data_IF_041473494266
#
_entry.id   IF_041473494266
#
_cell.length_a   1.000
_cell.length_b   1.000
_cell.length_c   1.000
_cell.angle_alpha   90.00
_cell.angle_beta   90.00
_cell.angle_gamma   90.00
#
_symmetry.space_group_name_H-M   'P 1'
#
loop_
_entity.id
_entity.type
_entity.pdbx_description
1 polymer ?
#
# COMPACT_ATOMS: atom_id res chain seq x y z
N UNK A 1 -21.17 -4.06 -4.61
CA UNK A 1 -22.08 -4.60 -3.09
C UNK A 1 -21.89 -3.31 -2.13
N UNK A 2 -20.74 -2.36 -2.91
CA UNK A 2 -20.40 -1.34 -2.29
C UNK A 2 -21.31 -0.12 -2.50
N UNK A 3 -22.12 0.14 -3.47
CA UNK A 3 -23.12 0.70 -3.97
C UNK A 3 -24.14 1.32 -3.61
N UNK A 4 -24.60 2.58 -3.22
CA UNK A 4 -25.82 3.31 -2.64
C UNK A 4 -26.88 1.81 -2.11
N UNK A 5 -27.28 2.24 -0.75
CA UNK A 5 -28.52 1.35 -0.30
C UNK A 5 -29.45 2.14 -1.18
N UNK A 6 -30.46 1.17 -1.80
CA UNK A 6 -31.65 2.50 -2.72
C UNK A 6 -32.40 2.58 -2.11
N UNK A 7 -32.60 1.94 -0.62
CA UNK A 7 -33.79 2.36 0.43
C UNK A 7 -33.23 2.10 2.10
N UNK A 8 -32.28 3.04 2.31
CA UNK A 8 -31.86 3.06 3.46
C UNK A 8 -31.49 1.36 3.85
N UNK A 9 -31.16 0.66 3.48
CA UNK A 9 -30.22 -0.41 3.64
C UNK A 9 -29.17 -0.33 4.65
N UNK A 10 -29.12 -0.88 5.51
CA UNK A 10 -27.55 -1.22 6.48
C UNK A 10 -26.29 -1.57 5.19
N UNK A 11 -25.18 -0.98 5.37
CA UNK A 11 -24.42 -1.76 5.01
C UNK A 11 -24.32 -2.75 6.03
N UNK A 12 -23.77 -4.38 5.32
CA UNK A 12 -23.35 -5.27 5.88
C UNK A 12 -21.58 -5.10 6.35
N UNK A 13 -21.50 -4.72 7.88
CA UNK A 13 -19.83 -4.21 8.10
C UNK A 13 -19.50 -5.30 7.89
N UNK A 14 -19.31 -6.35 7.95
CA UNK A 14 -18.60 -7.67 7.39
C UNK A 14 -17.88 -7.54 5.97
N UNK A 15 -18.60 -6.89 5.16
CA UNK A 15 -18.27 -6.07 4.13
C UNK A 15 -17.51 -5.26 3.86
N UNK A 16 -17.39 -4.42 4.53
CA UNK A 16 -16.30 -2.89 4.50
C UNK A 16 -15.11 -3.37 5.43
N UNK A 17 -14.53 -2.03 4.91
CA UNK A 17 -12.44 -1.73 4.74
C UNK A 17 -12.84 -0.15 5.30
N UNK A 18 -12.92 -0.25 6.51
CA UNK A 18 -13.64 1.24 7.35
C UNK A 18 -11.86 1.41 7.77
N UNK A 19 -11.11 0.90 7.85
CA UNK A 19 -9.51 1.29 8.19
C UNK A 19 -9.28 1.76 6.95
N UNK A 20 -8.99 0.57 5.25
CA UNK A 20 -8.80 1.09 4.37
C UNK A 20 -9.09 2.05 3.57
N UNK A 21 -10.60 2.51 3.66
CA UNK A 21 -10.64 3.64 3.04
C UNK A 21 -10.74 4.99 3.57
N UNK A 22 -10.66 4.97 4.79
CA UNK A 22 -10.39 6.14 6.15
C UNK A 22 -9.43 6.63 5.54
N UNK A 23 -8.27 5.59 5.45
CA UNK A 23 -6.69 5.89 4.96
C UNK A 23 -6.50 6.70 3.64
N UNK A 24 -7.04 5.56 2.59
CA UNK A 24 -6.82 5.93 1.45
C UNK A 24 -7.44 7.53 1.32
N UNK A 25 -8.88 7.96 1.81
CA UNK A 25 -9.40 9.25 1.40
C UNK A 25 -8.17 10.17 1.97
N UNK A 26 -7.86 10.03 3.31
CA UNK A 26 -6.63 11.09 3.72
C UNK A 26 -5.39 11.07 2.76
N UNK A 27 -4.56 9.84 2.72
CA UNK A 27 -3.61 10.14 1.58
C UNK A 27 -3.87 10.59 0.65
N UNK A 28 -4.60 10.39 -0.10
CA UNK A 28 -5.53 11.04 -1.83
C UNK A 28 -5.18 12.54 -1.19
N UNK A 29 -6.23 12.86 -0.01
CA UNK A 29 -6.03 14.51 0.23
C UNK A 29 -5.23 15.41 0.56
N UNK A 30 -4.14 14.44 0.84
CA UNK A 30 -2.45 15.25 1.63
C UNK A 30 -1.85 15.12 -0.17
N UNK A 31 -1.50 13.89 -0.48
CA UNK A 31 -1.11 14.12 -1.95
C UNK A 31 -1.56 15.08 -2.63
N UNK A 32 -2.96 15.28 -2.91
CA UNK A 32 -3.40 16.36 -4.09
C UNK A 32 -3.57 17.80 -3.22
N UNK A 33 -2.79 17.68 -1.77
CA UNK A 33 -2.70 19.42 -1.53
C UNK A 33 -0.89 19.11 -1.82
N UNK A 34 -0.19 18.29 -1.89
CA UNK A 34 1.35 18.72 -2.05
C UNK A 34 1.64 19.48 -3.64
N UNK A 35 0.43 18.87 -4.89
CA UNK A 35 0.16 18.86 -5.88
C UNK A 35 -0.37 20.58 -5.71
N UNK A 36 -0.74 21.43 -4.86
CA UNK A 36 -1.21 22.39 -5.07
C UNK A 36 -2.91 22.28 -5.04
N UNK A 37 -3.39 21.23 -5.08
CA UNK A 37 -4.88 21.13 -5.24
C UNK A 37 -5.85 21.13 -3.85
N UNK A 38 -6.41 22.07 -3.61
CA UNK A 38 -6.96 22.24 -2.28
C UNK A 38 -8.55 21.74 -2.59
N UNK A 39 -9.08 21.46 -2.98
CA UNK A 39 -10.72 21.50 -3.47
C UNK A 39 -11.30 20.21 -2.42
N UNK A 40 -11.03 19.24 -2.08
CA UNK A 40 -10.91 18.40 -0.95
C UNK A 40 -11.20 18.68 0.27
N UNK A 41 -9.67 19.32 0.66
CA UNK A 41 -8.99 19.82 1.79
C UNK A 41 -10.50 20.67 2.39
N UNK A 42 -10.53 21.86 2.11
CA UNK A 42 -11.24 23.52 2.03
C UNK A 42 -12.84 22.51 1.86
N UNK A 43 -12.88 22.07 0.96
CA UNK A 43 -14.61 21.84 0.89
C UNK A 43 -15.38 20.62 1.80
N UNK A 44 -14.51 19.70 2.40
CA UNK A 44 -14.96 18.52 3.09
C UNK A 44 -14.13 17.99 4.69
N UNK A 45 -13.67 19.53 5.00
CA UNK A 45 -12.93 19.28 6.47
C UNK A 45 -13.01 18.24 7.89
N UNK A 46 -14.50 18.74 8.24
CA UNK A 46 -15.06 18.17 9.02
C UNK A 46 -15.39 16.36 9.06
N UNK A 47 -15.84 15.53 7.26
CA UNK A 47 -15.70 14.58 6.95
C UNK A 47 -13.80 14.00 7.23
N UNK A 48 -13.20 14.92 6.71
CA UNK A 48 -11.49 14.48 7.20
C UNK A 48 -11.33 14.26 8.23
N UNK A 49 -11.44 14.97 9.30
CA UNK A 49 -11.00 14.77 10.45
C UNK A 49 -11.83 13.38 11.26
N UNK A 50 -13.28 13.43 10.76
CA UNK A 50 -14.02 12.28 11.02
C UNK A 50 -13.28 10.92 10.98
N UNK A 51 -12.71 11.01 9.44
CA UNK A 51 -11.84 10.43 9.10
C UNK A 51 -10.68 9.10 10.02
N UNK A 52 -9.38 10.49 10.39
CA UNK A 52 -8.30 10.59 11.34
C UNK A 52 -9.04 10.58 12.51
N UNK A 53 -10.23 10.83 13.30
CA UNK A 53 -10.51 10.17 14.55
C UNK A 53 -11.04 9.21 14.54
N UNK A 54 -11.69 8.85 13.44
CA UNK A 54 -12.13 7.32 13.88
C UNK A 54 -10.39 6.31 13.66
N UNK A 55 -8.94 6.56 12.84
CA UNK A 55 -8.25 5.95 12.90
C UNK A 55 -7.62 5.99 14.07
N UNK A 56 -7.76 7.24 14.40
CA UNK A 56 -7.05 7.30 15.64
C UNK A 56 -7.20 6.94 17.07
N UNK A 57 -8.69 6.62 16.84
CA UNK A 57 -9.22 5.24 17.92
C UNK A 57 -9.06 3.88 17.47
N UNK A 58 -8.47 3.90 16.61
CA UNK A 58 -8.38 2.20 16.38
C UNK A 58 -7.27 1.85 16.72
N UNK A 59 -7.37 0.61 17.44
CA UNK A 59 -5.81 0.13 17.05
C UNK A 59 -4.77 -0.08 16.25
N UNK A 60 -3.11 0.09 16.61
CA UNK A 60 -2.41 -0.18 15.78
C UNK A 60 -2.17 -1.08 14.62
N UNK A 61 -2.80 -2.29 15.34
CA UNK A 61 -3.23 -3.69 14.43
C UNK A 61 -4.78 -3.94 14.20
N UNK A 62 -4.72 -3.16 13.15
CA UNK A 62 -6.80 -3.38 13.17
C UNK A 62 -7.11 -4.61 13.50
N UNK A 63 -8.53 -5.09 13.77
CA UNK A 63 -9.49 -6.21 14.35
C UNK A 63 -9.68 -6.79 12.80
N UNK A 64 -10.40 -8.09 13.26
CA UNK A 64 -10.35 -8.55 12.08
C UNK A 64 -11.43 -7.46 10.90
N UNK A 65 -10.74 -7.59 9.37
CA UNK A 65 -11.87 -6.42 8.36
C UNK A 65 -11.09 -7.21 7.10
N UNK A 66 -11.82 -6.50 6.06
CA UNK A 66 -10.94 -6.59 4.70
C UNK A 66 -10.28 -5.80 4.57
N UNK A 67 -9.34 -5.89 3.36
CA UNK A 67 -8.29 -4.40 3.05
C UNK A 67 -8.35 -4.59 1.65
N UNK A 68 -7.71 -4.02 1.12
CA UNK A 68 -7.58 -3.95 -0.60
C UNK A 68 -7.15 -5.09 -1.11
N UNK A 69 -6.43 -6.17 -0.52
CA UNK A 69 -6.64 -7.68 -0.46
C UNK A 69 -7.53 -8.53 -0.14
N UNK A 70 -8.90 -7.71 -0.25
CA UNK A 70 -10.27 -8.43 -0.28
C UNK A 70 -10.96 -9.63 -0.66
N UNK A 71 -10.38 -9.78 -2.33
CA UNK A 71 -10.35 -11.22 -2.65
C UNK A 71 -9.43 -12.41 -1.76
N UNK A 72 -8.70 -12.11 -0.66
CA UNK A 72 -8.07 -12.97 -0.08
C UNK A 72 -8.28 -12.90 1.12
N UNK A 73 -9.58 -12.34 1.68
CA UNK A 73 -10.73 -12.23 2.82
C UNK A 73 -10.33 -11.96 3.84
N UNK A 74 -11.03 -11.59 4.85
CA UNK A 74 -10.78 -11.18 5.97
C UNK A 74 -9.05 -11.63 7.17
N UNK A 75 -8.81 -10.44 7.43
CA UNK A 75 -7.58 -11.09 8.13
C UNK A 75 -7.17 -9.90 9.78
N UNK A 76 -7.37 -10.73 10.30
CA UNK A 76 -6.96 -9.93 11.72
C UNK A 76 -5.69 -9.48 12.19
N UNK A 77 -5.22 -8.19 12.75
CA UNK A 77 -4.15 -7.97 13.29
C UNK A 77 -3.21 -7.72 11.48
N UNK A 78 -4.02 -7.19 11.13
CA UNK A 78 -2.97 -6.94 9.27
C UNK A 78 -1.90 -6.36 9.55
N UNK A 79 -0.47 -6.87 9.14
CA UNK A 79 0.57 -5.70 9.49
C UNK A 79 0.67 -4.38 8.28
N UNK A 80 -0.13 -4.97 6.95
CA UNK A 80 0.16 -3.98 5.87
C UNK A 80 -1.37 -2.61 6.24
N UNK A 81 -2.20 -3.15 6.53
CA UNK A 81 -3.21 -2.56 6.67
C UNK A 81 -2.92 -1.69 7.83
N UNK A 82 -2.31 -2.26 9.02
CA UNK A 82 -1.56 -1.12 10.06
C UNK A 82 -0.87 -0.32 9.42
N UNK A 83 0.50 -0.95 8.52
CA UNK A 83 1.17 0.59 7.29
C UNK A 83 0.37 1.71 7.29
N UNK A 84 -1.01 1.55 6.61
CA UNK A 84 -1.93 2.18 6.20
C UNK A 84 -2.51 3.45 6.68
N UNK A 85 -2.98 2.74 7.99
CA UNK A 85 -3.62 3.41 8.62
C UNK A 85 -2.28 4.24 9.61
N UNK A 86 -1.15 3.81 10.26
CA UNK A 86 0.16 4.72 10.53
C UNK A 86 -0.36 5.73 9.28
N UNK A 87 0.20 5.68 7.81
CA UNK A 87 0.18 7.09 6.76
C UNK A 87 -0.84 7.60 6.81
N UNK A 88 -2.19 7.22 7.06
CA UNK A 88 -3.11 7.92 7.28
C UNK A 88 -3.15 8.71 7.94
N UNK A 89 -2.96 8.41 9.07
CA UNK A 89 -2.76 9.53 10.59
C UNK A 89 -1.77 10.78 10.22
N UNK A 90 -0.69 10.15 9.22
CA UNK A 90 0.30 11.68 8.95
C UNK A 90 -0.37 12.69 7.88
N UNK A 91 -1.06 11.48 7.04
CA UNK A 91 -1.62 12.35 5.68
C UNK A 91 -2.47 13.15 6.53
N UNK A 92 -3.63 12.91 7.87
CA UNK A 92 -4.19 14.05 7.90
C UNK A 92 -3.48 15.11 9.11
N UNK A 93 -1.93 14.99 9.42
CA UNK A 93 -1.09 15.84 9.60
C UNK A 93 -1.02 17.05 8.68
N UNK A 94 -0.53 16.41 7.75
CA UNK A 94 -0.71 17.55 6.86
C UNK A 94 -1.68 18.33 6.26
N UNK A 95 -2.84 17.59 6.36
CA UNK A 95 -4.17 18.11 5.74
C UNK A 95 -4.48 19.34 7.04
N UNK A 96 -4.21 18.48 8.26
CA UNK A 96 -4.51 19.58 9.82
C UNK A 96 -3.68 20.79 9.70
N UNK A 97 -2.12 20.64 9.18
CA UNK A 97 -1.17 21.83 8.76
C UNK A 97 -1.97 22.36 8.07
N UNK A 98 -2.22 22.48 6.52
CA UNK A 98 -2.99 22.93 5.51
C UNK A 98 -4.03 24.14 6.29
N UNK A 99 -4.48 23.54 7.05
CA UNK A 99 -5.84 24.32 7.56
C UNK A 99 -5.78 24.99 8.76
N UNK A 100 -4.48 25.38 9.19
CA UNK A 100 -3.90 26.17 10.40
C UNK A 100 -3.80 25.76 11.65
N UNK A 101 -4.35 24.04 11.67
CA UNK A 101 -4.76 23.58 13.53
C UNK A 101 -3.80 22.61 13.50
N UNK A 102 -1.98 23.99 14.17
CA UNK A 102 -1.03 23.25 14.40
C UNK A 102 -0.95 22.00 15.71
N UNK A 103 -2.16 22.16 16.25
CA UNK A 103 -1.96 21.35 17.80
C UNK A 103 -2.57 19.80 17.17
N UNK A 104 -3.73 20.15 16.15
CA UNK A 104 -4.21 18.82 15.43
C UNK A 104 -3.00 18.08 14.68
N UNK A 105 -2.26 18.58 13.64
CA UNK A 105 -1.10 17.99 12.94
C UNK A 105 0.08 17.64 13.70
N UNK A 106 0.45 18.25 14.77
CA UNK A 106 1.18 17.42 15.96
C UNK A 106 1.10 16.26 16.61
N UNK A 107 -0.32 16.21 17.10
CA UNK A 107 -1.22 15.06 17.73
C UNK A 107 -1.03 13.92 17.02
N UNK A 108 -2.06 14.24 15.33
CA UNK A 108 -1.96 13.13 14.05
C UNK A 108 -0.31 12.60 13.75
N UNK A 109 0.41 13.31 13.74
CA UNK A 109 2.21 12.75 13.76
C UNK A 109 2.60 12.11 14.70
N UNK A 110 2.41 12.56 15.48
CA UNK A 110 2.88 12.17 17.08
C UNK A 110 1.95 10.54 17.07
N UNK A 111 0.92 10.20 16.65
CA UNK A 111 0.20 9.20 16.72
C UNK A 111 0.99 8.08 15.69
N UNK A 112 0.57 8.63 14.78
CA UNK A 112 1.55 8.15 13.11
C UNK A 112 2.65 7.81 13.81
N UNK A 113 3.78 8.43 14.14
CA UNK A 113 4.78 7.92 14.21
C UNK A 113 5.43 7.13 15.30
N UNK A 114 4.03 7.12 16.71
CA UNK A 114 4.14 5.75 17.31
C UNK A 114 3.89 4.78 16.77
N UNK A 115 2.62 4.55 16.52
CA UNK A 115 2.11 3.62 15.33
C UNK A 115 3.16 2.99 14.56
N UNK A 116 4.11 3.20 13.70
CA UNK A 116 5.18 3.27 12.75
C UNK A 116 6.29 2.58 13.51
N UNK A 117 6.50 2.79 14.60
CA UNK A 117 7.69 2.36 15.78
C UNK A 117 7.29 0.91 16.02
N UNK A 118 6.06 0.90 16.71
CA UNK A 118 5.75 -0.57 16.84
C UNK A 118 5.57 -1.58 15.62
N UNK A 119 4.92 -0.94 14.66
CA UNK A 119 5.33 -1.60 13.29
C UNK A 119 7.08 -2.21 12.98
N UNK A 120 7.64 -1.32 12.96
CA UNK A 120 9.01 -1.58 12.71
C UNK A 120 9.24 -2.74 13.89
N UNK A 121 8.70 -2.23 15.00
CA UNK A 121 9.49 -3.21 16.03
C UNK A 121 8.84 -5.10 15.88
N UNK A 122 8.13 -5.35 15.32
CA UNK A 122 7.88 -6.70 15.10
C UNK A 122 8.36 -7.46 13.70
N UNK A 123 9.90 -6.62 13.27
CA UNK A 123 10.64 -7.29 12.31
C UNK A 123 11.29 -8.01 13.53
N UNK A 124 11.92 -7.45 14.62
CA UNK A 124 12.94 -8.13 15.82
C UNK A 124 12.90 -9.56 15.88
N UNK A 125 11.47 -9.86 15.66
CA UNK A 125 11.01 -11.27 16.04
C UNK A 125 10.84 -12.27 15.24
N UNK A 126 10.54 -10.87 13.93
CA UNK A 126 10.46 -12.04 12.47
C UNK A 126 11.17 -12.51 11.63
N UNK A 127 12.79 -12.32 11.99
CA UNK A 127 13.89 -12.47 10.77
C UNK A 127 14.67 -10.96 10.01
N UNK A 128 13.81 -9.92 10.51
CA UNK A 128 14.35 -8.90 9.42
C UNK A 128 13.05 -8.07 8.49
N UNK A 129 12.45 -9.02 8.60
CA UNK A 129 10.74 -8.78 7.79
C UNK A 129 9.58 -8.32 8.57
N UNK A 130 8.96 -7.51 8.00
CA UNK A 130 7.78 -7.41 8.83
C UNK A 130 7.19 -8.60 8.44
N UNK A 131 6.19 -9.23 9.62
CA UNK A 131 5.26 -10.45 9.46
C UNK A 131 4.12 -9.65 8.49
N UNK A 132 3.07 -11.11 8.05
CA UNK A 132 1.86 -11.15 7.50
C UNK A 132 0.79 -10.11 8.91
N UNK A 133 0.60 -10.76 10.25
CA UNK A 133 0.17 -10.41 10.59
C UNK A 133 1.14 -9.91 12.29
N UNK A 134 0.60 -9.00 13.07
CA UNK A 134 1.34 -8.83 14.59
C UNK A 134 1.37 -9.66 15.02
N UNK A 135 0.98 -10.74 15.39
CA UNK A 135 0.31 -12.25 16.06
C UNK A 135 1.01 -13.20 14.98
N UNK A 136 1.41 -13.50 13.94
CA UNK A 136 1.76 -13.79 12.95
C UNK A 136 2.80 -15.07 13.39
N UNK A 137 3.31 -15.91 13.01
CA UNK A 137 4.04 -16.71 13.48
C UNK A 137 5.57 -16.27 12.90
N UNK A 138 6.97 -16.51 13.58
CA UNK A 138 7.96 -16.25 12.59
C UNK A 138 8.06 -17.14 11.59
N UNK A 139 8.93 -16.09 10.80
CA UNK A 139 8.60 -16.12 8.78
C UNK A 139 7.31 -15.82 8.15
N UNK A 140 6.45 -15.59 9.08
CA UNK A 140 5.49 -15.27 8.10
C UNK A 140 5.99 -13.56 7.13
N UNK A 141 5.56 -13.34 6.18
CA UNK A 141 5.68 -12.33 5.07
C UNK A 141 4.05 -11.61 4.27
N UNK A 142 4.15 -10.47 3.87
CA UNK A 142 3.49 -10.48 2.91
C UNK A 142 4.24 -8.75 2.22
N UNK A 143 3.82 -8.73 0.52
CA UNK A 143 4.37 -7.45 -0.04
C UNK A 143 3.78 -5.99 1.15
N UNK A 144 4.44 -5.88 1.52
CA UNK A 144 3.97 -3.84 2.40
C UNK A 144 4.07 -2.99 1.26
N UNK A 145 3.30 -3.27 0.51
CA UNK A 145 2.92 -2.08 -0.92
C UNK A 145 2.79 -0.72 -0.36
N UNK A 146 1.79 -0.65 1.25
CA UNK A 146 1.34 0.34 1.95
C UNK A 146 2.48 1.40 2.07
N UNK A 147 4.15 0.89 2.02
CA UNK A 147 5.03 1.49 2.62
C UNK A 147 5.28 2.84 1.67
N UNK A 148 4.30 2.23 0.21
CA UNK A 148 5.10 3.65 -0.94
C UNK A 148 4.40 4.70 -0.68
N UNK A 149 3.19 4.56 0.31
CA UNK A 149 2.69 5.92 0.36
C UNK A 149 3.17 6.75 1.58
N UNK A 150 3.79 6.53 2.74
CA UNK A 150 4.96 7.47 3.18
C UNK A 150 5.84 7.30 2.24
N UNK A 151 6.56 7.00 1.66
CA UNK A 151 7.79 7.44 0.93
C UNK A 151 7.14 8.66 0.12
N UNK A 152 5.95 8.79 -0.97
CA UNK A 152 4.83 10.11 -1.62
C UNK A 152 4.89 11.00 -1.10
N UNK A 153 3.98 10.93 0.38
CA UNK A 153 3.95 11.88 1.02
C UNK A 153 5.29 12.45 2.03
N UNK A 154 6.28 11.77 1.94
CA UNK A 154 7.54 12.33 2.45
C UNK A 154 7.41 11.99 3.77
N UNK A 155 6.39 11.66 4.70
CA UNK A 155 6.04 11.03 6.32
C UNK A 155 7.62 10.61 6.62
N UNK A 156 8.61 10.13 6.01
CA UNK A 156 9.43 9.57 7.00
C UNK A 156 9.30 8.33 8.45
N UNK A 157 7.88 7.95 8.23
CA UNK A 157 7.79 6.83 9.39
C UNK A 157 8.50 5.64 8.88
N UNK A 158 8.77 5.33 8.16
CA UNK A 158 9.33 3.93 7.87
C UNK A 158 11.01 4.41 6.75
N UNK A 159 11.96 3.87 7.42
CA UNK A 159 13.23 4.76 7.15
C UNK A 159 13.54 3.67 5.63
N UNK A 160 14.64 4.00 4.83
CA UNK A 160 14.86 3.31 3.67
C UNK A 160 15.81 2.42 4.08
N UNK A 161 16.23 2.25 4.76
CA UNK A 161 16.56 0.41 5.25
C UNK A 161 15.47 -0.12 5.17
N UNK A 162 14.89 -0.06 6.34
CA UNK A 162 13.05 -1.08 6.33
C UNK A 162 13.07 -1.38 4.79
N UNK A 163 12.68 -0.69 4.54
CA UNK A 163 12.08 -0.56 2.78
C UNK A 163 13.32 -1.34 1.87
N UNK A 164 14.37 -0.94 2.01
CA UNK A 164 15.49 -1.88 1.30
C UNK A 164 15.44 -3.50 2.32
N UNK A 165 15.39 -3.61 3.00
CA UNK A 165 15.62 -5.15 3.96
C UNK A 165 14.06 -5.53 3.32
N UNK A 166 13.19 -5.20 3.13
CA UNK A 166 11.66 -5.52 3.05
C UNK A 166 12.21 -6.08 1.10
N UNK A 167 12.33 -5.28 0.85
CA UNK A 167 12.88 -5.52 -0.86
C UNK A 167 13.75 -6.88 -0.94
N UNK A 168 14.89 -6.93 -0.57
CA UNK A 168 15.60 -7.68 -0.39
C UNK A 168 15.20 -9.67 -0.21
N UNK A 169 14.16 -9.42 1.06
CA UNK A 169 13.08 -10.43 1.52
C UNK A 169 12.26 -10.93 0.78
N UNK A 170 11.69 -9.44 0.05
CA UNK A 170 10.91 -10.50 -1.43
C UNK A 170 11.73 -10.88 -2.49
N UNK A 171 12.69 -10.54 -3.09
CA UNK A 171 13.92 -10.94 -3.86
C UNK A 171 13.78 -12.14 -3.58
N UNK A 172 14.25 -12.38 -2.66
CA UNK A 172 14.72 -13.96 -2.26
C UNK A 172 13.66 -15.74 -1.99
N UNK A 173 12.56 -14.40 -2.50
CA UNK A 173 11.27 -14.88 -2.40
C UNK A 173 10.33 -15.21 -3.79
N UNK A 174 11.25 -14.47 -4.60
CA UNK A 174 10.85 -14.19 -5.97
C UNK A 174 10.30 -15.66 -6.97
N UNK A 175 9.85 -16.23 -7.30
CA UNK A 175 9.60 -17.23 -8.00
C UNK A 175 9.35 -16.51 -9.97
N UNK A 176 9.46 -17.21 -10.62
CA UNK A 176 9.79 -17.21 -12.25
C UNK A 176 8.57 -15.71 -12.51
N UNK A 177 7.50 -15.79 -12.08
CA UNK A 177 6.85 -14.82 -12.81
C UNK A 177 6.68 -13.58 -11.30
N UNK A 178 7.36 -13.61 -9.72
CA UNK A 178 7.09 -12.68 -8.92
C UNK A 178 7.08 -13.46 -7.52
N UNK A 179 7.38 -12.29 -6.86
CA UNK A 179 6.90 -12.72 -5.34
C UNK A 179 5.62 -13.25 -5.16
N UNK A 180 4.95 -14.06 -4.20
CA UNK A 180 3.86 -14.50 -3.64
C UNK A 180 3.54 -12.95 -2.86
N UNK A 181 2.50 -12.99 -3.02
CA UNK A 181 1.42 -11.68 -2.22
C UNK A 181 1.69 -11.59 -0.65
N UNK A 182 1.60 -13.04 -0.32
CA UNK A 182 1.86 -13.75 1.07
C UNK A 182 2.00 -14.84 0.72
N UNK A 183 2.20 -15.24 2.41
CA UNK A 183 2.49 -17.05 3.24
C UNK A 183 0.96 -17.68 2.53
N UNK A 184 -0.16 -17.32 2.05
CA UNK A 184 -1.00 -18.15 2.17
C UNK A 184 -1.16 -18.57 0.99
N UNK A 185 -0.87 -18.38 0.44
CA UNK A 185 -0.90 -18.70 -1.73
C UNK A 185 0.18 -18.05 -2.72
N UNK A 186 0.20 -19.34 -3.70
CA UNK A 186 1.61 -18.69 -4.58
C UNK A 186 0.75 -17.51 -5.83
N UNK A 187 -0.20 -16.92 -5.46
CA UNK A 187 -0.69 -15.97 -6.48
C UNK A 187 0.00 -14.69 -5.54
N UNK A 188 0.19 -13.92 -6.90
CA UNK A 188 0.82 -12.24 -6.99
C UNK A 188 -0.06 -11.30 -7.36
N UNK A 189 0.18 -10.23 -7.42
CA UNK A 189 0.03 -8.70 -8.29
C UNK A 189 0.27 -7.95 -9.16
N UNK A 190 0.10 -7.60 -10.48
CA UNK A 190 1.64 -6.92 -11.12
C UNK A 190 1.69 -5.46 -10.36
N UNK A 191 0.39 -5.27 -9.71
CA UNK A 191 0.54 -3.88 -9.36
C UNK A 191 1.59 -3.51 -8.11
N UNK A 192 0.83 -4.23 -7.15
CA UNK A 192 1.69 -4.51 -5.88
C UNK A 192 3.34 -4.81 -6.29
N UNK A 193 3.36 -5.56 -6.90
CA UNK A 193 5.40 -6.16 -7.37
C UNK A 193 5.78 -5.11 -7.48
N UNK A 194 5.21 -4.02 -9.03
CA UNK A 194 5.58 -2.54 -8.95
C UNK A 194 5.44 -1.83 -7.83
N UNK A 195 4.73 -1.70 -7.73
CA UNK A 195 4.86 -0.80 -6.12
C UNK A 195 5.93 -1.28 -4.99
N UNK A 196 6.25 -2.65 -4.75
CA UNK A 196 7.23 -3.07 -4.29
C UNK A 196 8.67 -3.03 -4.45
N UNK A 197 8.67 -2.99 -6.27
CA UNK A 197 9.63 -2.02 -6.74
C UNK A 197 9.96 -0.74 -6.67
N UNK A 198 9.00 -0.02 -6.51
CA UNK A 198 9.45 1.52 -6.24
C UNK A 198 9.87 1.79 -4.39
N UNK A 199 10.05 1.21 -3.80
CA UNK A 199 10.26 0.98 -2.60
C UNK A 199 12.29 0.95 -2.55
N UNK A 200 12.70 0.57 -3.68
CA UNK A 200 14.23 0.54 -3.79
C UNK A 200 14.64 1.87 -4.38
N UNK A 201 16.03 2.04 -4.47
CA UNK A 201 16.55 2.61 -4.85
C UNK A 201 17.34 2.28 -5.85
N UNK A 202 17.64 0.87 -5.91
CA UNK A 202 18.49 -0.14 -6.53
C UNK A 202 17.83 -0.19 -7.82
N UNK A 203 18.52 0.36 -9.16
CA UNK A 203 17.74 -0.32 -10.51
C UNK A 203 17.86 -1.67 -10.92
N UNK A 204 18.96 -2.33 -10.51
CA UNK A 204 19.38 -3.80 -10.45
C UNK A 204 17.84 -4.55 -9.43
N UNK A 205 17.32 -4.07 -8.39
CA UNK A 205 16.55 -4.72 -7.76
C UNK A 205 14.91 -4.48 -8.99
N UNK A 206 14.66 -3.57 -9.16
CA UNK A 206 14.16 -2.83 -9.72
C UNK A 206 13.48 -3.93 -11.24
N UNK A 207 15.09 -4.16 -11.75
CA UNK A 207 15.18 -4.52 -12.88
C UNK A 207 14.09 -6.34 -12.73
N UNK A 208 14.42 -6.76 -11.87
CA UNK A 208 13.87 -8.40 -11.33
C UNK A 208 12.67 -8.40 -11.24
N UNK A 209 11.77 -6.98 -10.60
CA UNK A 209 10.48 -7.30 -10.34
C UNK A 209 9.96 -6.44 -11.77
N UNK A 210 10.56 -6.08 -13.13
CA UNK A 210 9.63 -5.19 -14.11
C UNK A 210 10.51 -6.58 -15.09
N UNK A 211 11.35 -7.90 -14.88
CA UNK A 211 11.36 -8.56 -15.50
C UNK A 211 10.52 -9.89 -15.09
N UNK A 212 10.44 -9.86 -13.89
CA UNK A 212 9.30 -10.81 -13.60
C UNK A 212 7.94 -10.82 -14.25
N UNK A 213 7.26 -9.86 -13.83
CA UNK A 213 6.16 -8.97 -14.48
C UNK A 213 5.72 -9.10 -16.07
N UNK A 214 6.97 -8.68 -16.57
CA UNK A 214 7.54 -8.99 -18.02
C UNK A 214 7.04 -10.02 -18.75
N UNK A 215 7.79 -11.46 -18.40
CA UNK A 215 7.77 -12.81 -18.20
C UNK A 215 6.46 -13.29 -18.01
N UNK A 216 5.41 -12.96 -17.24
CA UNK A 216 4.44 -13.09 -17.20
C UNK A 216 3.29 -12.79 -18.62
N UNK A 217 3.54 -11.18 -18.71
CA UNK A 217 2.96 -10.93 -19.82
C UNK A 217 3.33 -11.32 -20.83
N UNK A 218 4.72 -11.85 -20.88
CA UNK A 218 4.89 -12.82 -22.49
C UNK A 218 4.56 -14.08 -22.46
N UNK A 219 4.50 -14.52 -21.16
CA UNK A 219 4.05 -16.17 -21.35
C UNK A 219 2.76 -16.41 -20.96
N UNK A 220 2.13 -15.84 -20.59
CA UNK A 220 0.63 -16.20 -19.60
C UNK A 220 -0.43 -16.24 -21.09
N UNK A 221 -1.07 -17.11 -21.47
CA UNK A 221 -1.84 -17.81 -22.57
C UNK A 221 -3.42 -16.94 -22.29
N UNK A 222 -3.79 -16.66 -21.44
CA UNK A 222 -5.18 -15.86 -20.75
C UNK A 222 -4.56 -14.87 -20.61
N UNK A 223 -4.04 -13.76 -20.76
CA UNK A 223 -3.28 -12.44 -20.30
C UNK A 223 -4.09 -11.46 -21.58
N UNK A 224 -5.27 -11.81 -22.48
CA UNK A 224 -5.89 -10.90 -22.93
C UNK A 224 -7.65 -11.40 -22.52
N UNK A 225 -8.12 -10.16 -22.26
CA UNK A 225 -7.66 -8.86 -21.59
C UNK A 225 -6.44 -9.24 -19.71
N UNK A 226 -5.97 -8.21 -20.17
CA UNK A 226 -4.61 -8.33 -18.61
C UNK A 226 -5.60 -8.58 -17.71
N UNK A 227 -5.15 -9.77 -16.68
CA UNK A 227 -5.40 -9.74 -15.66
C UNK A 227 -3.88 -9.48 -14.48
N UNK A 228 -3.94 -8.88 -13.57
CA UNK A 228 -3.59 -8.60 -12.54
C UNK A 228 -3.24 -9.40 -11.69
N UNK A 229 -4.37 -10.51 -11.50
CA UNK A 229 -3.91 -11.23 -10.12
C UNK A 229 -3.83 -12.45 -10.94
N UNK A 230 -2.27 -13.29 -10.92
CA UNK A 230 -1.95 -14.71 -11.56
C UNK A 230 -1.35 -15.43 -10.34
N UNK A 231 -0.53 -16.58 -10.71
CA UNK A 231 -0.08 -17.54 -9.82
C UNK A 231 1.57 -17.19 -10.75
N UNK A 232 2.42 -17.11 -9.26
CA UNK A 232 3.37 -16.49 -9.31
C UNK A 232 5.15 -17.66 -9.98
N UNK A 233 4.22 -18.81 -9.43
CA UNK A 233 5.27 -19.90 -9.96
C UNK A 233 5.07 -20.23 -11.76
N UNK A 234 3.47 -20.14 -12.11
CA UNK A 234 3.04 -20.99 -13.64
C UNK A 234 3.00 -19.93 -14.47
N UNK A 235 2.46 -18.09 -13.39
CA UNK A 235 2.39 -17.74 -14.60
C UNK A 235 0.57 -17.43 -15.25
N UNK A 236 0.03 -18.65 -14.91
CA UNK A 236 -1.26 -18.59 -15.25
C UNK A 236 -2.62 -17.54 -14.13
N UNK A 237 -3.25 -16.71 -15.06
CA UNK A 237 -4.12 -16.45 -14.57
C UNK A 237 -4.93 -16.98 -13.21
N UNK A 238 -4.71 -15.93 -12.51
CA UNK A 238 -5.51 -16.68 -10.45
C UNK A 238 -7.07 -16.45 -11.07
N UNK A 239 -7.79 -17.25 -10.82
CA UNK A 239 -9.03 -17.56 -10.66
C UNK A 239 -9.88 -17.86 -9.40
N UNK A 240 -11.35 -17.04 -8.95
CA UNK A 240 -11.94 -17.77 -8.08
C UNK A 240 -12.67 -18.97 -8.41
N UNK A 241 -13.41 -20.02 -7.52
CA UNK A 241 -13.83 -21.19 -7.33
C UNK A 241 -14.73 -21.50 -8.34
N UNK A 242 -15.32 -20.16 -8.63
CA UNK A 242 -16.70 -19.69 -10.39
C UNK A 242 -15.87 -19.52 -11.44
N UNK A 243 -14.33 -19.40 -11.24
CA UNK A 243 -13.79 -19.48 -12.68
C UNK A 243 -14.01 -17.67 -13.17
N UNK A 244 -14.32 -17.25 -12.12
CA UNK A 244 -13.99 -15.16 -12.39
C UNK A 244 -12.30 -14.89 -11.96
N UNK A 245 -12.02 -13.99 -13.08
CA UNK A 245 -10.79 -13.62 -12.03
C UNK A 245 -10.98 -12.03 -12.38
N UNK A 246 -9.93 -11.48 -11.86
CA UNK A 246 -9.65 -10.08 -12.25
C UNK A 246 -9.64 -9.93 -13.85
N UNK A 247 -9.84 -8.67 -14.52
CA UNK A 247 -9.41 -8.63 -16.20
C UNK A 247 -9.31 -6.52 -15.80
N UNK A 248 -8.39 -6.04 -16.87
CA UNK A 248 -8.44 -5.00 -17.39
C UNK A 248 -8.78 -4.09 -16.33
N UNK A 249 -8.60 -3.76 -14.90
CA UNK A 249 -8.90 -3.08 -14.02
C UNK A 249 -7.43 -1.98 -13.99
N UNK A 250 -8.22 -0.46 -13.79
CA UNK A 250 -7.60 0.45 -13.49
C UNK A 250 -6.43 0.45 -12.35
N UNK A 251 -6.25 -0.56 -11.59
CA UNK A 251 -5.54 -0.64 -10.86
C UNK A 251 -3.79 -1.13 -11.83
N UNK A 252 -3.50 -1.53 -12.60
CA UNK A 252 -2.75 -1.28 -13.51
C UNK A 252 -2.34 -0.35 -13.50
N UNK A 253 -2.09 1.25 -13.38
CA UNK A 253 -1.60 2.35 -13.41
C UNK A 253 -0.99 2.60 -11.97
N UNK A 254 -0.82 1.33 -11.44
CA UNK A 254 0.20 1.02 -10.51
C UNK A 254 1.33 0.53 -10.78
N UNK A 255 1.11 0.10 -12.22
CA UNK A 255 2.65 -0.66 -12.59
C UNK A 255 3.71 0.80 -12.96
N UNK A 256 3.07 1.92 -13.25
CA UNK A 256 3.73 3.16 -13.54
C UNK A 256 4.25 3.88 -11.62
N UNK A 257 4.09 3.30 -10.50
CA UNK A 257 4.89 3.77 -9.44
C UNK A 257 6.51 4.32 -9.66
N UNK A 258 7.19 3.36 -10.82
CA UNK A 258 8.68 3.51 -10.10
C UNK A 258 8.94 4.84 -11.48
N UNK A 259 8.23 5.34 -12.33
CA UNK A 259 8.19 6.04 -13.02
C UNK A 259 7.76 7.51 -12.11
N UNK A 260 6.86 7.40 -11.47
CA UNK A 260 6.26 8.58 -10.69
C UNK A 260 7.18 9.25 -9.69
N UNK A 261 7.84 8.17 -8.98
CA UNK A 261 9.21 8.74 -7.95
C UNK A 261 10.09 9.15 -8.16
N UNK A 262 10.61 8.36 -9.94
CA UNK A 262 11.54 9.44 -10.65
C UNK A 262 11.39 10.76 -11.09
N UNK A 263 10.23 10.68 -11.31
CA UNK A 263 9.84 12.29 -11.63
C UNK A 263 9.19 13.35 -10.13
N UNK A 264 9.05 12.57 -9.36
CA UNK A 264 9.18 13.33 -8.15
C UNK A 264 10.55 13.43 -7.37
N UNK A 265 11.53 12.90 -8.07
CA UNK A 265 13.05 12.73 -7.26
C UNK A 265 13.38 12.35 -6.16
N UNK A 266 12.26 10.95 -6.44
CA UNK A 266 12.66 10.07 -4.70
C UNK A 266 13.02 8.81 -5.44
N UNK A 267 12.82 8.79 -6.83
CA UNK A 267 13.03 7.26 -7.62
C UNK A 267 14.41 7.06 -7.58
N UNK A 268 15.27 5.86 -8.33
CA UNK A 268 16.54 5.13 -8.10
C UNK A 268 17.35 5.98 -9.20
N UNK A 269 17.13 7.37 -9.41
CA UNK A 269 17.96 8.31 -10.28
C UNK A 269 17.84 9.70 -9.48
N UNK A 270 17.67 10.13 -8.55
CA UNK A 270 18.23 11.26 -8.15
C UNK A 270 18.95 12.74 -8.97
N UNK A 271 19.98 11.81 -9.62
CA UNK A 271 20.97 12.69 -9.89
C UNK A 271 20.31 13.28 -11.53
N UNK A 272 19.63 13.01 -12.22
CA UNK A 272 18.64 13.38 -13.60
C UNK A 272 18.01 14.54 -13.20
N UNK A 273 17.78 14.98 -11.97
CA UNK A 273 16.58 16.15 -11.98
C UNK A 273 17.30 17.43 -11.61
N UNK A 274 18.73 17.36 -10.97
CA UNK A 274 19.16 18.67 -10.71
C UNK A 274 19.91 19.90 -12.51
N UNK A 275 20.03 18.74 -13.16
CA UNK A 275 20.20 19.43 -14.51
C UNK A 275 19.56 20.15 -15.56
N UNK A 276 18.15 19.90 -15.25
CA UNK A 276 16.73 19.82 -15.88
C UNK A 276 15.97 21.09 -15.58
N UNK A 277 16.32 21.38 -14.29
CA UNK A 277 15.64 22.57 -13.59
C UNK A 277 16.77 24.39 -13.62
N UNK A 278 17.46 24.16 -14.56
CA UNK A 278 17.82 25.55 -15.22
C UNK A 278 17.66 25.90 -15.96
#
# INVERSE_FOLDING_TARGET
YYLYPADNVLYDMSKQMPVEESSNMLILTALLLQQGDTELADRYPALLEKWAEYLYRCPTFPDSQLCTDDFAGHLDKNVNLAIKAAVGLYAYSVIAAYAGDGNAAKRFEAAAKHRAREIADLRKENGGMLPLTSEGGKGTFSIKYNLLADRLLGGGLFDDRLMEEEVDGYLERMLPYGTPLDVRAEYTKSDWLLWAAALTRSPEKQKKFFGAVSAYLSDSKENIPFSDWYDSRSGEVWKYAEGRSFRNRTVQAACFAPLLLNEMGLGAHPERNKEERK
#
